data_IF_180810659746
#
_entry.id   IF_180810659746
#
_cell.length_a   1.000
_cell.length_b   1.000
_cell.length_c   1.000
_cell.angle_alpha   90.00
_cell.angle_beta   90.00
_cell.angle_gamma   90.00
#
_symmetry.space_group_name_H-M   'P 1'
#
loop_
_entity.id
_entity.type
_entity.pdbx_description
1 polymer ?
#
# COMPACT_ATOMS: atom_id res chain seq x y z
N UNK A 1 -0.35 10.58 27.84
CA UNK A 1 -1.93 9.88 27.41
C UNK A 1 -1.84 10.34 25.80
N UNK A 2 -2.04 11.33 25.26
CA UNK A 2 -2.22 11.88 23.90
C UNK A 2 -2.43 11.03 22.75
N UNK A 3 -0.48 11.09 22.95
CA UNK A 3 0.32 9.95 21.83
C UNK A 3 -0.28 8.31 21.92
N UNK A 4 -0.13 7.75 22.93
CA UNK A 4 -0.94 6.60 23.07
C UNK A 4 -2.20 6.60 22.78
N UNK A 5 -3.10 7.02 22.47
CA UNK A 5 -4.57 6.80 22.01
C UNK A 5 -4.42 7.28 20.93
N UNK A 6 -3.71 8.24 20.14
CA UNK A 6 -3.47 8.44 18.52
C UNK A 6 -2.94 7.27 17.76
N UNK A 7 -1.95 6.78 18.73
CA UNK A 7 -1.45 5.39 18.31
C UNK A 7 -2.55 3.99 17.68
N UNK A 8 -3.20 3.94 19.08
CA UNK A 8 -4.23 2.79 19.02
C UNK A 8 -5.57 3.42 18.35
N UNK A 9 -5.87 4.60 17.99
CA UNK A 9 -6.74 4.62 16.56
C UNK A 9 -5.69 4.92 15.21
N UNK A 10 -4.84 4.75 15.21
CA UNK A 10 -4.20 4.46 13.37
C UNK A 10 -4.00 3.15 13.72
N UNK A 11 -3.51 2.23 14.85
CA UNK A 11 -3.84 0.93 14.78
C UNK A 11 -5.10 0.23 14.12
N UNK A 12 -6.41 0.62 14.92
CA UNK A 12 -7.31 0.23 14.61
C UNK A 12 -7.80 0.65 13.35
N UNK A 13 -7.66 1.80 12.57
CA UNK A 13 -7.38 2.43 11.33
C UNK A 13 -6.76 1.64 10.34
N UNK A 14 -5.68 0.98 10.79
CA UNK A 14 -5.02 -0.06 9.63
C UNK A 14 -5.48 -1.85 9.33
N UNK A 15 -5.54 -1.87 11.66
CA UNK A 15 -6.29 -3.12 11.40
C UNK A 15 -8.15 -3.25 10.33
N UNK A 16 -8.72 -2.35 10.71
CA UNK A 16 -10.14 -2.73 10.15
C UNK A 16 -10.30 -1.89 8.82
N UNK A 17 -9.70 -1.02 8.59
CA UNK A 17 -9.81 -0.60 7.03
C UNK A 17 -9.20 -0.88 5.92
N UNK A 18 -7.94 -1.08 6.48
CA UNK A 18 -6.69 -1.22 5.45
C UNK A 18 -7.01 -2.73 4.93
N UNK A 19 -6.41 -3.92 6.59
CA UNK A 19 -6.05 -4.78 6.48
C UNK A 19 -7.49 -6.04 6.33
N UNK A 20 -8.75 -5.60 7.05
CA UNK A 20 -9.90 -6.15 6.75
C UNK A 20 -10.45 -6.18 5.84
N UNK A 21 -10.84 -4.69 5.53
CA UNK A 21 -11.68 -4.64 3.88
C UNK A 21 -10.95 -4.54 2.43
N UNK A 22 -8.97 -4.52 2.74
CA UNK A 22 -8.56 -5.43 1.22
C UNK A 22 -8.21 -6.96 1.31
N UNK A 23 -8.91 -7.70 2.49
CA UNK A 23 -8.97 -8.95 3.16
C UNK A 23 -9.71 -9.81 2.11
N UNK A 24 -11.38 -8.99 2.39
CA UNK A 24 -12.57 -9.46 1.81
C UNK A 24 -12.75 -9.00 0.13
N UNK A 25 -11.59 -8.17 0.05
CA UNK A 25 -11.75 -8.18 -1.15
C UNK A 25 -10.73 -9.38 -2.04
N UNK A 26 -9.97 -9.95 -1.60
CA UNK A 26 -9.33 -11.10 -1.95
C UNK A 26 -9.91 -12.22 -2.10
N UNK A 27 -10.78 -12.19 -0.90
CA UNK A 27 -12.07 -13.65 -1.62
C UNK A 27 -13.44 -13.30 -2.23
N UNK A 28 -13.45 -12.28 -2.88
CA UNK A 28 -14.25 -11.93 -3.75
C UNK A 28 -14.07 -12.22 -5.58
N UNK A 29 -12.68 -12.37 -5.61
CA UNK A 29 -12.02 -12.77 -6.85
C UNK A 29 -12.30 -11.62 -8.08
N UNK A 30 -12.07 -10.32 -7.50
CA UNK A 30 -12.42 -9.05 -8.32
C UNK A 30 -10.76 -9.17 -9.26
N UNK A 31 -11.08 -8.67 -10.32
CA UNK A 31 -9.92 -8.67 -11.33
C UNK A 31 -8.80 -7.77 -11.07
N UNK A 32 -8.78 -6.66 -11.11
CA UNK A 32 -8.47 -5.18 -11.56
C UNK A 32 -8.22 -4.15 -10.18
N UNK A 33 -9.44 -3.87 -9.70
CA UNK A 33 -9.89 -3.11 -8.60
C UNK A 33 -9.30 -3.14 -7.25
N UNK A 34 -9.09 -3.87 -6.92
CA UNK A 34 -7.87 -4.54 -5.46
C UNK A 34 -6.89 -3.88 -5.90
N UNK A 35 -6.17 -3.62 -6.59
CA UNK A 35 -4.85 -3.01 -6.88
C UNK A 35 -5.01 -1.47 -6.83
N UNK A 36 -5.99 -0.70 -7.55
CA UNK A 36 -6.33 0.36 -6.67
C UNK A 36 -6.23 0.72 -5.67
N UNK A 37 -6.78 0.12 -4.81
CA UNK A 37 -7.10 0.47 -3.29
C UNK A 37 -5.85 -0.26 -2.69
N UNK A 38 -5.00 -1.64 -3.44
CA UNK A 38 -3.36 -1.01 -2.67
C UNK A 38 -2.88 -0.12 -3.00
N UNK A 39 -2.44 0.23 -4.32
CA UNK A 39 -2.22 1.76 -4.88
C UNK A 39 -2.43 2.69 -3.53
N UNK A 40 -3.83 2.97 -3.10
CA UNK A 40 -4.06 4.28 -2.39
C UNK A 40 -3.38 3.67 -0.90
N UNK A 41 -3.25 2.86 -0.50
CA UNK A 41 -3.13 2.14 0.96
C UNK A 41 -1.87 1.95 0.85
N UNK A 42 -0.88 2.22 -0.21
CA UNK A 42 0.85 2.38 -0.16
C UNK A 42 0.84 3.48 0.38
N UNK A 43 -0.25 4.75 -0.36
CA UNK A 43 0.07 6.15 -0.42
C UNK A 43 -0.05 6.63 0.96
N UNK A 44 -1.56 5.90 1.72
CA UNK A 44 -1.80 6.70 3.01
C UNK A 44 -0.68 6.07 4.06
N UNK A 45 -0.18 4.59 4.01
CA UNK A 45 0.77 4.13 4.77
C UNK A 45 2.34 5.65 4.60
N UNK A 46 2.39 5.63 3.84
CA UNK A 46 3.40 7.20 3.28
C UNK A 46 3.22 8.50 3.53
N UNK A 47 1.77 8.66 4.23
CA UNK A 47 1.14 10.10 4.79
C UNK A 47 1.28 9.47 6.30
N UNK A 48 1.87 8.95 6.84
CA UNK A 48 2.21 8.78 8.52
C UNK A 48 3.83 8.63 8.41
N UNK A 49 4.46 8.72 7.24
CA UNK A 49 6.18 8.92 7.24
C UNK A 49 6.85 10.49 6.93
N UNK A 50 5.73 11.21 7.10
CA UNK A 50 6.03 12.62 6.24
C UNK A 50 5.59 13.39 8.05
N UNK A 51 5.88 14.93 7.70
CA UNK A 51 5.25 15.96 9.02
C UNK A 51 4.15 16.63 8.30
N UNK A 52 3.49 16.39 7.12
CA UNK A 52 2.78 17.05 6.97
C UNK A 52 0.92 16.74 7.10
N UNK A 53 -0.14 17.25 7.53
CA UNK A 53 -1.46 16.59 7.43
C UNK A 53 -1.22 15.98 6.20
N UNK A 54 -2.16 14.57 7.48
CA UNK A 54 -3.08 13.69 5.63
C UNK A 54 -3.54 14.32 4.57
N UNK A 55 -4.43 15.43 4.76
CA UNK A 55 -5.19 16.44 3.86
C UNK A 55 -4.18 16.74 2.88
N UNK A 56 -3.25 17.02 3.32
CA UNK A 56 -2.05 18.08 2.33
C UNK A 56 -1.66 17.53 0.77
N UNK A 57 -2.45 18.38 -0.17
CA UNK A 57 -2.20 18.50 -1.70
C UNK A 57 -1.21 18.45 -1.82
N UNK A 58 -0.32 17.98 -3.20
CA UNK A 58 0.55 17.17 -3.77
C UNK A 58 1.72 16.42 -3.13
N UNK A 59 0.93 15.50 -2.71
CA UNK A 59 2.31 14.75 -1.47
C UNK A 59 2.00 13.17 -2.01
N UNK A 60 1.21 12.83 -3.09
CA UNK A 60 0.92 11.45 -3.57
C UNK A 60 1.75 10.53 -3.81
N UNK A 61 3.02 11.34 -4.93
CA UNK A 61 4.01 10.69 -5.44
C UNK A 61 5.09 10.53 -4.09
N UNK A 62 5.66 11.56 -3.22
CA UNK A 62 6.10 11.39 -2.45
C UNK A 62 6.23 10.66 -1.37
N UNK A 63 4.48 10.66 -0.82
CA UNK A 63 4.21 9.47 0.19
C UNK A 63 3.96 7.99 -0.26
N UNK A 64 3.44 8.17 -1.44
CA UNK A 64 4.16 6.61 -2.05
C UNK A 64 5.66 6.08 -1.87
N UNK A 65 6.56 6.34 -2.39
CA UNK A 65 7.42 6.26 -2.81
C UNK A 65 8.17 6.60 -1.15
N UNK A 66 7.65 6.73 -0.54
CA UNK A 66 8.13 7.06 1.10
C UNK A 66 7.75 5.97 1.72
N UNK A 67 6.38 5.37 1.39
CA UNK A 67 5.89 4.39 2.04
C UNK A 67 6.21 2.20 1.65
N UNK A 68 6.97 2.69 -0.10
CA UNK A 68 8.30 1.85 -0.39
C UNK A 68 8.88 1.84 0.03
N UNK A 69 9.89 2.84 -0.11
CA UNK A 69 11.51 2.53 0.46
C UNK A 69 11.16 2.70 1.91
N UNK A 70 10.47 2.94 2.89
CA UNK A 70 10.38 2.69 3.95
C UNK A 70 9.70 1.36 4.94
N UNK A 71 8.52 0.90 4.26
CA UNK A 71 8.05 -0.01 4.76
C UNK A 71 7.72 -1.21 3.86
N UNK A 72 8.18 -1.10 2.31
CA UNK A 72 8.33 -2.21 1.47
C UNK A 72 10.04 -2.82 1.37
N UNK A 73 10.67 -3.89 1.47
CA UNK A 73 12.00 -4.23 1.70
C UNK A 73 12.02 -4.65 0.03
N UNK A 74 13.27 -4.92 -0.20
CA UNK A 74 13.49 -5.96 -1.64
C UNK A 74 13.72 -5.65 -2.62
N UNK A 75 12.70 -6.02 -3.41
CA UNK A 75 12.39 -5.46 -5.02
C UNK A 75 11.75 -4.61 -5.07
N UNK A 76 10.27 -4.02 -3.86
CA UNK A 76 9.79 -2.87 -4.22
C UNK A 76 11.10 -1.86 -4.24
N UNK A 77 11.74 -1.41 -3.30
CA UNK A 77 12.93 -0.21 -3.60
C UNK A 77 13.44 -0.25 -4.53
N UNK A 78 14.13 -1.09 -5.34
CA UNK A 78 14.35 -1.85 -6.64
C UNK A 78 13.43 -0.55 -7.90
N UNK A 79 12.20 -1.13 -7.65
CA UNK A 79 10.85 -0.63 -8.33
C UNK A 79 10.63 0.60 -7.96
N UNK A 80 10.76 1.17 -7.47
CA UNK A 80 10.43 2.37 -7.02
C UNK A 80 11.94 3.47 -7.26
N UNK A 81 12.45 3.18 -8.25
CA UNK A 81 13.18 3.81 -9.06
C UNK A 81 12.31 4.99 -10.46
N UNK A 82 13.18 6.74 -10.41
CA UNK A 82 12.16 7.44 -11.06
C UNK A 82 10.40 7.26 -10.49
N UNK A 83 10.08 6.89 -9.67
CA UNK A 83 8.49 6.94 -9.41
C UNK A 83 7.91 5.31 -10.28
N UNK A 84 8.39 4.38 -10.74
CA UNK A 84 7.30 3.53 -11.73
C UNK A 84 6.38 3.00 -11.15
N UNK A 85 6.89 2.37 -9.82
CA UNK A 85 5.04 1.67 -9.25
C UNK A 85 4.27 2.85 -9.00
N UNK A 86 4.34 4.13 -8.85
CA UNK A 86 3.47 4.98 -8.21
C UNK A 86 2.90 5.62 -9.78
N UNK A 87 3.41 5.57 -11.01
CA UNK A 87 3.31 6.18 -12.24
C UNK A 87 2.63 4.91 -12.54
N UNK A 88 2.98 4.20 -12.49
CA UNK A 88 2.07 2.45 -13.31
C UNK A 88 0.55 2.23 -12.97
N UNK A 89 1.17 2.21 -11.61
CA UNK A 89 0.07 1.29 -10.96
C UNK A 89 -0.93 2.42 -10.06
N UNK A 90 -0.24 3.29 -9.24
CA UNK A 90 -1.07 4.01 -8.26
C UNK A 90 -1.63 5.28 -9.51
N UNK A 91 -0.74 6.37 -9.81
CA UNK A 91 -1.63 6.81 -10.82
C UNK A 91 -2.44 7.17 -11.99
N UNK A 92 -1.88 6.14 -12.91
CA UNK A 92 -2.55 5.60 -13.89
C UNK A 92 -4.30 4.77 -12.98
N UNK A 93 -3.76 4.00 -12.58
CA UNK A 93 -5.28 3.21 -12.05
C UNK A 93 -5.91 4.12 -11.38
N UNK A 94 -5.70 4.94 -10.20
CA UNK A 94 -6.83 6.01 -10.21
C UNK A 94 -7.31 7.22 -10.77
N UNK A 95 -6.48 7.48 -11.79
CA UNK A 95 -7.58 7.99 -12.79
C UNK A 95 -8.00 7.66 -14.09
N UNK A 96 -7.50 6.59 -14.22
CA UNK A 96 -8.32 6.40 -15.44
C UNK A 96 -9.15 4.36 -15.55
N UNK A 97 -8.97 3.75 -14.11
CA UNK A 97 -8.99 2.35 -13.96
C UNK A 97 -8.15 1.23 -15.03
N UNK A 98 -7.49 2.00 -15.65
CA UNK A 98 -6.33 1.21 -17.13
C UNK A 98 -5.72 0.75 -16.06
N UNK A 99 -4.99 -0.82 -16.51
CA UNK A 99 -3.82 -1.18 -15.54
C UNK A 99 -2.32 -0.47 -16.57
N UNK A 100 -1.56 -0.01 -16.38
CA UNK A 100 -0.27 0.40 -17.36
C UNK A 100 -0.25 -0.93 -18.43
N UNK A 101 -0.10 -0.92 -19.45
CA UNK A 101 0.28 -1.78 -20.78
C UNK A 101 1.69 -2.13 -20.11
N UNK A 102 2.55 -1.71 -18.46
CA UNK A 102 4.01 -2.27 -18.65
C UNK A 102 3.57 -3.11 -17.05
N UNK A 103 2.06 -3.75 -16.97
CA UNK A 103 1.77 -4.76 -15.95
C UNK A 103 0.89 -5.60 -16.45
N UNK A 104 1.43 -6.95 -16.11
CA UNK A 104 0.95 -8.06 -15.83
C UNK A 104 0.11 -8.45 -14.32
N UNK A 105 -1.33 -8.12 -14.10
CA UNK A 105 -2.18 -7.98 -12.91
C UNK A 105 -2.80 -9.31 -12.50
N UNK A 106 -2.35 -10.26 -11.78
CA UNK A 106 -3.10 -11.35 -11.33
C UNK A 106 -3.48 -11.63 -10.45
N UNK A 107 -4.66 -11.95 -9.65
CA UNK A 107 -5.73 -12.46 -9.13
C UNK A 107 -4.57 -13.19 -7.89
N UNK A 108 -4.31 -14.72 -8.02
CA UNK A 108 -3.34 -15.61 -7.09
C UNK A 108 -1.99 -15.81 -7.56
N UNK A 109 -1.07 -16.77 -7.02
CA UNK A 109 -0.38 -17.33 -7.62
C UNK A 109 -0.48 -18.38 -8.62
N UNK A 110 0.46 -18.65 -9.76
CA UNK A 110 0.53 -19.19 -10.81
C UNK A 110 0.13 -20.85 -10.24
N UNK A 111 -0.15 -21.85 -10.26
CA UNK A 111 0.82 -22.55 -9.44
C UNK A 111 1.72 -23.52 -9.97
N UNK A 112 1.70 -23.31 -11.37
CA UNK A 112 3.04 -23.85 -12.10
C UNK A 112 4.28 -22.97 -12.49
N UNK A 113 4.01 -21.75 -11.48
CA UNK A 113 5.22 -20.94 -10.89
C UNK A 113 5.68 -20.12 -12.36
N UNK A 114 5.27 -19.73 -13.43
CA UNK A 114 4.94 -19.03 -14.23
C UNK A 114 5.73 -17.91 -14.05
N UNK A 115 4.65 -17.91 -13.39
CA UNK A 115 4.67 -15.69 -13.07
C UNK A 115 4.97 -15.57 -11.41
N UNK A 116 6.19 -14.64 -10.76
CA UNK A 116 6.30 -14.62 -9.57
C UNK A 116 6.40 -12.65 -9.70
N UNK A 117 6.12 -12.90 -8.24
CA UNK A 117 5.31 -11.57 -7.75
C UNK A 117 6.81 -9.87 -8.09
N UNK A 118 6.69 -9.34 -8.72
CA UNK A 118 7.59 -8.06 -8.80
C UNK A 118 8.34 -8.42 -9.71
N UNK A 119 8.50 -9.70 -10.57
CA UNK A 119 9.09 -10.13 -11.55
C UNK A 119 9.10 -9.52 -12.98
N UNK A 120 9.64 -9.52 -14.08
CA UNK A 120 9.10 -8.84 -15.91
C UNK A 120 8.79 -10.54 -15.95
N UNK A 121 8.30 -9.89 -16.58
CA UNK A 121 7.66 -11.53 -18.05
C UNK A 121 6.78 -10.74 -18.95
N UNK A 122 7.54 -11.45 -20.26
CA UNK A 122 6.50 -10.48 -21.48
C UNK A 122 7.46 -9.28 -21.50
N UNK A 123 8.22 -8.35 -20.78
CA UNK A 123 8.36 -7.14 -20.73
C UNK A 123 7.07 -6.14 -19.39
N UNK A 124 6.46 -6.90 -19.12
CA UNK A 124 5.38 -6.51 -17.88
C UNK A 124 6.03 -7.19 -16.48
N UNK A 125 5.86 -5.70 -15.92
CA UNK A 125 6.04 -6.49 -14.45
C UNK A 125 4.93 -6.70 -13.61
N UNK A 126 5.20 -7.96 -12.98
CA UNK A 126 4.11 -8.89 -12.47
C UNK A 126 3.64 -8.40 -11.20
N UNK A 127 2.16 -8.35 -10.93
CA UNK A 127 1.73 -7.82 -9.37
C UNK A 127 0.81 -8.66 -9.27
N UNK A 128 0.65 -9.88 -8.10
CA UNK A 128 -0.32 -10.65 -7.76
C UNK A 128 -0.84 -10.23 -6.68
N UNK A 129 -2.23 -10.31 -6.74
CA UNK A 129 -2.78 -9.92 -5.63
C UNK A 129 -2.61 -10.10 -4.24
N UNK A 130 -2.32 -11.26 -3.99
CA UNK A 130 -2.69 -11.79 -2.73
C UNK A 130 -0.83 -11.72 -1.80
N UNK A 131 -0.31 -11.70 -2.90
CA UNK A 131 1.35 -11.47 -2.75
C UNK A 131 1.25 -10.14 -1.93
N UNK A 132 0.69 -9.29 -2.92
CA UNK A 132 0.62 -8.22 -2.89
C UNK A 132 0.00 -7.31 -1.82
N UNK A 133 -1.22 -7.88 -0.89
CA UNK A 133 -1.91 -7.53 -0.07
C UNK A 133 -1.08 -7.85 1.67
N UNK A 134 -0.62 -9.43 1.49
CA UNK A 134 0.11 -9.78 2.38
C UNK A 134 1.55 -8.70 2.36
N UNK A 135 2.00 -8.44 1.96
CA UNK A 135 3.38 -7.19 1.63
C UNK A 135 2.88 -6.28 2.26
N UNK A 136 1.40 -5.54 1.78
CA UNK A 136 0.53 -3.95 2.66
C UNK A 136 0.80 -4.35 3.97
N UNK A 137 -0.31 -5.87 4.30
CA UNK A 137 -0.03 -6.30 5.62
C UNK A 137 1.08 -6.24 6.60
N UNK A 138 1.71 -6.44 6.18
CA UNK A 138 3.03 -6.56 6.66
C UNK A 138 3.82 -4.94 6.79
N UNK A 139 3.31 -4.02 6.08
CA UNK A 139 3.86 -2.72 5.88
C UNK A 139 3.21 -1.95 7.02
N UNK A 140 1.84 -1.88 7.28
CA UNK A 140 1.13 -1.77 7.97
C UNK A 140 1.36 -2.30 9.79
N UNK A 141 1.82 -3.42 9.81
CA UNK A 141 2.72 -3.79 10.99
C UNK A 141 3.73 -2.92 11.20
N UNK A 142 4.65 -3.07 10.62
CA UNK A 142 5.88 -2.08 10.60
C UNK A 142 5.71 -1.03 10.54
N UNK A 143 4.77 -0.14 10.28
CA UNK A 143 4.34 1.14 10.56
C UNK A 143 3.74 1.18 12.26
N UNK A 144 3.25 0.59 12.68
CA UNK A 144 2.86 0.17 13.89
C UNK A 144 3.93 0.25 14.70
N UNK A 145 4.83 -0.67 14.38
CA UNK A 145 5.89 -0.94 15.08
C UNK A 145 7.02 0.29 15.33
N UNK A 146 7.18 1.46 14.06
CA UNK A 146 7.64 2.19 13.96
C UNK A 146 7.03 3.30 14.82
N UNK A 147 5.55 3.25 14.84
CA UNK A 147 4.82 4.18 15.98
C UNK A 147 4.98 4.32 17.47
N UNK A 148 4.87 2.81 18.13
CA UNK A 148 5.07 1.98 19.25
C UNK A 148 6.26 2.33 19.74
N UNK A 149 7.76 2.43 18.88
CA UNK A 149 8.89 2.47 19.17
C UNK A 149 9.47 3.81 19.56
N UNK A 150 8.15 5.03 18.82
CA UNK A 150 8.34 6.38 18.93
C UNK A 150 9.67 6.76 17.58
N UNK A 151 10.02 5.41 16.57
CA UNK A 151 10.30 6.20 15.79
C UNK A 151 9.83 7.41 14.42
N UNK A 152 8.41 7.23 14.36
CA UNK A 152 7.41 8.34 13.86
C UNK A 152 6.80 8.79 15.14
N UNK A 153 6.12 9.97 14.85
CA UNK A 153 5.19 10.49 15.36
C UNK A 153 3.44 9.97 14.91
N UNK A 154 2.77 9.88 15.82
CA UNK A 154 1.37 9.90 15.80
C UNK A 154 0.82 11.45 14.96
N UNK A 155 -0.05 10.47 14.06
CA UNK A 155 -0.78 11.77 13.45
C UNK A 155 -2.17 11.61 13.97
N UNK A 156 -2.85 12.57 14.32
CA UNK A 156 -4.50 12.90 14.26
C UNK A 156 -5.25 12.65 12.92
N UNK A 157 -5.85 11.30 12.72
CA UNK A 157 -6.71 10.78 11.82
C UNK A 157 -8.12 10.86 11.47
N UNK A 158 -8.84 11.43 12.91
CA UNK A 158 -10.44 12.10 13.05
C UNK A 158 -10.81 10.62 12.52
N UNK A 159 -10.02 9.53 12.64
CA UNK A 159 -11.28 8.20 12.25
C UNK A 159 -11.78 7.87 14.11
N UNK A 160 -13.04 7.65 13.80
CA UNK A 160 -13.68 7.10 14.44
C UNK A 160 -14.74 5.69 13.96
N UNK A 161 -14.78 4.97 14.88
CA UNK A 161 -15.05 3.65 14.40
C UNK A 161 -16.42 3.66 15.20
N UNK A 162 -17.38 4.06 14.11
CA UNK A 162 -18.33 3.73 14.16
C UNK A 162 -19.25 2.09 13.89
N UNK A 163 -19.08 1.33 14.83
CA UNK A 163 -19.23 0.08 14.62
C UNK A 163 -20.91 0.13 14.26
#
# INVERSE_FOLDING_TARGET
MENSLQIQQIELFLEEVIIRELGKMQEIEISYMPFVLMGQAIEVLGGFLDNKPMKAKGQSSRRFSNSVNRLFGGRYRLLNDKLYLYDKLRNQMTHTFIPGGDLLLLNHADPAGRYQHLQYSGGKLVLIADVFYQDICQACRRLVNHLKEGRIKPKNIAFENEG
#
